data_IF_190463001165
#
_entry.id   IF_190463001165
#
_cell.length_a   1.000
_cell.length_b   1.000
_cell.length_c   1.000
_cell.angle_alpha   90.00
_cell.angle_beta   90.00
_cell.angle_gamma   90.00
#
_symmetry.space_group_name_H-M   'P 1'
#
loop_
_entity.id
_entity.type
_entity.pdbx_description
1 polymer ?
#
# COMPACT_ATOMS: atom_id res chain seq x y z
N UNK A 1 -8.87 -19.58 24.35
CA UNK A 1 -8.79 -19.47 22.57
C UNK A 1 -9.10 -18.36 22.12
N UNK A 2 -7.84 -17.62 22.49
CA UNK A 2 -7.33 -16.04 21.71
C UNK A 2 -7.74 -16.40 20.24
N UNK A 3 -8.72 -15.80 19.44
CA UNK A 3 -8.72 -15.49 18.45
C UNK A 3 -7.54 -14.12 17.58
N UNK A 4 -7.18 -15.63 16.55
CA UNK A 4 -5.87 -14.71 15.92
C UNK A 4 -6.31 -13.72 15.07
N UNK A 5 -6.33 -12.39 15.43
CA UNK A 5 -5.93 -11.18 14.81
C UNK A 5 -5.52 -11.22 13.44
N UNK A 6 -5.66 -11.23 12.30
CA UNK A 6 -5.45 -11.10 11.29
C UNK A 6 -5.50 -9.37 11.02
N UNK A 7 -4.72 -9.09 10.25
CA UNK A 7 -5.56 -7.59 9.44
C UNK A 7 -5.96 -7.95 8.12
N UNK A 8 -7.40 -8.38 8.58
CA UNK A 8 -8.81 -8.79 7.59
C UNK A 8 -9.20 -7.46 7.89
N UNK A 9 -9.67 -7.14 7.11
CA UNK A 9 -10.69 -6.14 7.15
C UNK A 9 -11.87 -7.18 7.09
N UNK A 10 -12.23 -7.64 8.37
CA UNK A 10 -13.48 -8.33 8.87
C UNK A 10 -13.95 -7.03 9.32
N UNK A 11 -14.08 -6.06 9.53
CA UNK A 11 -13.92 -4.72 10.75
C UNK A 11 -14.78 -3.44 9.58
N UNK A 12 -16.17 -3.23 9.68
CA UNK A 12 -16.86 -2.23 9.00
C UNK A 12 -15.39 -0.67 9.33
N UNK A 13 -14.95 -0.53 10.29
CA UNK A 13 -13.81 0.16 11.00
C UNK A 13 -12.46 0.27 10.61
N UNK A 14 -11.90 -0.65 9.95
CA UNK A 14 -10.40 -0.71 9.76
C UNK A 14 -9.78 0.57 9.05
N UNK A 15 -8.75 1.00 10.05
CA UNK A 15 -8.39 2.42 9.82
C UNK A 15 -7.41 2.08 8.16
N UNK A 16 -7.80 1.39 7.35
CA UNK A 16 -6.87 1.18 6.15
C UNK A 16 -7.44 2.05 5.17
N UNK A 17 -6.77 2.88 4.66
CA UNK A 17 -7.02 4.20 3.67
C UNK A 17 -6.93 3.56 2.49
N UNK A 18 -5.73 2.62 1.93
CA UNK A 18 -5.11 1.84 1.07
C UNK A 18 -4.55 0.76 1.12
N UNK A 19 -4.39 0.01 0.72
CA UNK A 19 -3.42 -1.34 0.20
C UNK A 19 -3.14 -0.82 -1.42
N UNK A 20 -1.61 -1.18 -1.04
CA UNK A 20 -1.03 -1.25 -2.71
C UNK A 20 -0.48 -2.67 -3.08
N UNK A 21 -0.89 -3.59 -3.74
CA UNK A 21 0.64 -4.64 -4.46
C UNK A 21 1.23 -4.50 -5.36
N UNK A 22 2.56 -4.60 -5.57
CA UNK A 22 3.55 -4.87 -6.41
C UNK A 22 3.97 -5.69 -7.07
N UNK A 23 4.38 -5.76 -8.67
CA UNK A 23 5.37 -6.70 -8.79
C UNK A 23 5.97 -6.05 -9.90
N UNK A 24 7.55 -5.45 -10.11
CA UNK A 24 7.93 -4.94 -10.70
C UNK A 24 8.88 -6.11 -11.67
N UNK A 25 9.21 -5.87 -13.06
CA UNK A 25 9.73 -7.00 -13.64
C UNK A 25 9.95 -6.21 -14.59
N UNK A 26 11.36 -6.60 -15.53
CA UNK A 26 11.72 -6.36 -16.90
C UNK A 26 10.97 -5.63 -17.65
N UNK A 27 11.16 -4.96 -18.68
CA UNK A 27 10.15 -4.23 -19.58
C UNK A 27 9.48 -5.23 -20.67
N UNK A 28 8.24 -5.65 -20.04
CA UNK A 28 7.51 -6.41 -20.98
C UNK A 28 6.74 -5.14 -22.47
N UNK A 29 6.55 -6.24 -23.70
CA UNK A 29 6.19 -5.25 -24.60
C UNK A 29 4.78 -4.63 -24.34
N UNK A 30 4.30 -3.70 -24.56
CA UNK A 30 3.12 -3.15 -24.64
C UNK A 30 1.75 -4.13 -24.89
N UNK A 31 1.01 -4.10 -23.76
CA UNK A 31 -0.50 -5.04 -24.68
C UNK A 31 -0.57 -4.15 -25.79
N UNK A 32 -1.18 -5.27 -26.69
CA UNK A 32 -1.70 -4.84 -28.28
C UNK A 32 -3.05 -5.03 -28.20
N UNK A 33 -3.68 -4.25 -29.10
CA UNK A 33 -5.38 -3.95 -28.69
C UNK A 33 -5.61 -5.41 -28.58
N UNK A 34 -5.68 -6.36 -29.26
CA UNK A 34 -6.56 -7.83 -28.77
C UNK A 34 -5.78 -8.43 -27.67
N UNK A 35 -5.00 -8.08 -27.21
CA UNK A 35 -4.22 -8.77 -25.92
C UNK A 35 -5.26 -7.62 -24.77
N UNK A 36 -5.44 -6.32 -24.68
CA UNK A 36 -6.14 -5.99 -23.94
C UNK A 36 -7.62 -6.05 -24.01
N UNK A 37 -8.14 -6.61 -25.03
CA UNK A 37 -9.77 -7.24 -24.75
C UNK A 37 -9.74 -8.09 -24.71
N UNK A 38 -8.54 -9.09 -24.71
CA UNK A 38 -8.91 -10.37 -23.96
C UNK A 38 -8.29 -10.66 -22.40
N UNK A 39 -7.64 -9.37 -21.87
CA UNK A 39 -7.25 -9.12 -20.49
C UNK A 39 -8.71 -8.74 -20.27
N UNK A 40 -9.46 -7.59 -20.77
CA UNK A 40 -10.42 -6.90 -20.21
C UNK A 40 -11.28 -8.49 -19.93
N UNK A 41 -11.38 -9.29 -20.88
CA UNK A 41 -12.06 -10.37 -20.76
C UNK A 41 -12.09 -11.48 -19.21
N UNK A 42 -10.55 -11.49 -19.55
CA UNK A 42 -10.40 -12.76 -18.31
C UNK A 42 -10.83 -11.50 -16.70
N UNK A 43 -10.70 -10.35 -16.96
CA UNK A 43 -10.86 -9.27 -15.99
C UNK A 43 -12.40 -8.77 -15.74
N UNK A 44 -13.14 -9.32 -16.51
CA UNK A 44 -14.40 -8.77 -16.40
C UNK A 44 -15.32 -8.57 -14.84
N UNK A 45 -15.20 -9.20 -14.74
CA UNK A 45 -15.94 -9.81 -13.44
C UNK A 45 -15.71 -9.47 -12.07
N UNK A 46 -14.35 -8.76 -12.10
CA UNK A 46 -14.17 -8.07 -10.53
C UNK A 46 -13.71 -6.52 -11.57
N UNK A 47 -12.86 -6.26 -12.61
CA UNK A 47 -12.17 -5.22 -12.92
C UNK A 47 -12.52 -4.59 -14.22
N UNK A 48 -14.17 -4.39 -14.64
CA UNK A 48 -14.59 -3.95 -15.60
C UNK A 48 -14.54 -3.37 -16.71
N UNK A 49 -14.00 -2.03 -15.72
CA UNK A 49 -14.05 -0.75 -16.68
C UNK A 49 -12.57 -0.66 -17.04
N UNK A 50 -11.95 -0.14 -18.19
CA UNK A 50 -10.66 0.07 -18.59
C UNK A 50 -10.78 1.64 -18.51
N UNK A 51 -9.24 2.12 -18.73
CA UNK A 51 -8.93 3.65 -18.49
C UNK A 51 -7.63 3.68 -19.14
N UNK A 52 -7.75 4.64 -19.79
CA UNK A 52 -6.06 5.47 -20.01
C UNK A 52 -5.72 5.58 -19.28
N UNK A 53 -4.36 5.77 -18.05
CA UNK A 53 -3.74 6.17 -17.60
C UNK A 53 -2.42 6.91 -17.55
N UNK A 54 -2.17 7.74 -16.85
CA UNK A 54 -0.32 8.51 -17.16
C UNK A 54 0.12 8.73 -15.89
N UNK A 55 1.70 8.23 -15.35
CA UNK A 55 2.22 8.50 -14.30
C UNK A 55 3.52 9.40 -14.98
N UNK A 56 4.08 10.22 -14.30
CA UNK A 56 5.32 10.70 -14.72
C UNK A 56 6.43 10.23 -14.02
N UNK A 57 7.17 9.45 -15.05
CA UNK A 57 8.54 8.51 -14.59
C UNK A 57 9.63 10.00 -14.60
N UNK A 58 10.58 9.50 -13.87
CA UNK A 58 11.98 10.10 -14.30
C UNK A 58 12.54 9.22 -15.13
N UNK A 59 13.56 9.75 -16.33
CA UNK A 59 13.92 8.72 -17.47
C UNK A 59 15.40 9.49 -17.28
N UNK A 60 16.71 8.90 -17.94
CA UNK A 60 17.70 9.48 -17.68
C UNK A 60 17.22 10.37 -19.56
N UNK A 61 17.42 11.65 -19.56
CA UNK A 61 17.66 12.11 -20.90
C UNK A 61 18.78 12.15 -21.69
N UNK A 62 18.37 12.57 -22.79
CA UNK A 62 20.26 13.04 -23.75
C UNK A 62 21.00 14.21 -22.92
N UNK A 63 21.96 13.69 -22.80
CA UNK A 63 22.97 14.60 -21.27
C UNK A 63 22.95 13.81 -20.53
N UNK A 64 22.58 12.70 -20.16
CA UNK A 64 22.64 12.22 -18.71
C UNK A 64 21.80 13.22 -17.72
N UNK A 65 20.94 14.30 -17.71
CA UNK A 65 20.11 14.81 -17.32
C UNK A 65 18.90 13.80 -16.83
N UNK A 66 18.41 13.84 -15.30
CA UNK A 66 16.94 12.98 -15.51
C UNK A 66 16.06 14.24 -16.00
N UNK A 67 15.02 13.80 -17.00
CA UNK A 67 14.16 14.38 -17.36
C UNK A 67 12.65 13.42 -16.99
N UNK A 68 11.35 14.37 -17.11
CA UNK A 68 9.82 13.39 -16.45
C UNK A 68 9.67 13.34 -17.95
N UNK A 69 9.58 11.80 -17.99
CA UNK A 69 8.78 11.15 -18.92
C UNK A 69 7.36 10.46 -18.58
N UNK A 70 6.75 11.14 -19.67
CA UNK A 70 5.31 10.28 -19.03
C UNK A 70 4.52 8.93 -19.79
N UNK A 71 4.61 8.14 -18.86
CA UNK A 71 4.31 6.64 -19.07
C UNK A 71 2.73 7.01 -19.37
N UNK A 72 2.29 6.12 -20.39
CA UNK A 72 0.91 5.54 -20.54
C UNK A 72 0.46 4.71 -20.02
N UNK A 73 -0.08 3.72 -19.38
CA UNK A 73 -0.63 2.61 -18.93
C UNK A 73 -2.41 2.53 -18.88
N UNK A 74 -2.65 1.12 -19.33
CA UNK A 74 -3.84 0.63 -18.75
C UNK A 74 -4.07 0.39 -17.52
N UNK A 75 -5.58 0.90 -17.29
CA UNK A 75 -6.13 0.81 -15.87
C UNK A 75 -7.19 0.31 -16.00
N UNK A 76 -7.39 -0.98 -15.32
CA UNK A 76 -8.54 -1.69 -14.89
C UNK A 76 -9.39 -0.93 -13.59
N UNK A 77 -10.54 -0.83 -13.59
CA UNK A 77 -11.02 -0.24 -12.57
C UNK A 77 -12.56 -1.31 -12.34
N UNK A 78 -12.83 -1.72 -11.06
CA UNK A 78 -14.32 -2.08 -9.99
C UNK A 78 -15.04 -0.64 -10.65
N UNK A 79 -16.57 -1.29 -10.61
CA UNK A 79 -18.11 -0.14 -11.03
C UNK A 79 -17.60 1.07 -9.93
N UNK A 80 -17.72 0.19 -8.27
CA UNK A 80 -17.35 1.45 -7.50
C UNK A 80 -16.13 2.36 -7.09
N UNK A 81 -15.15 2.34 -8.15
CA UNK A 81 -13.75 2.85 -8.41
C UNK A 81 -12.78 2.47 -6.96
N UNK A 82 -12.91 1.66 -6.19
CA UNK A 82 -12.60 1.13 -5.42
C UNK A 82 -11.11 0.39 -5.37
N UNK A 83 -11.17 -0.36 -6.55
CA UNK A 83 -9.97 -1.29 -6.84
C UNK A 83 -9.96 -1.28 -8.24
N UNK A 84 -8.39 -0.89 -8.18
CA UNK A 84 -7.73 -0.68 -9.28
C UNK A 84 -6.49 -2.12 -9.87
N UNK A 85 -6.21 -2.78 -11.40
CA UNK A 85 -5.18 -2.99 -11.68
C UNK A 85 -4.54 -2.27 -12.84
N UNK A 86 -3.64 -1.65 -12.68
CA UNK A 86 -2.47 -1.04 -13.59
C UNK A 86 -1.50 -1.25 -14.48
N UNK A 87 -1.28 -1.88 -15.77
CA UNK A 87 -0.78 -2.98 -16.15
C UNK A 87 0.40 -1.24 -17.12
N UNK A 88 1.35 -1.31 -16.34
CA UNK A 88 2.79 -0.61 -16.54
C UNK A 88 3.63 -1.58 -17.24
N UNK A 89 4.19 -0.63 -18.32
CA UNK A 89 5.78 -0.90 -18.96
C UNK A 89 6.54 -2.79 -18.75
N UNK A 90 6.87 -2.14 -17.12
CA UNK A 90 7.79 -2.98 -15.94
C UNK A 90 7.14 -3.14 -14.63
N UNK A 91 5.97 -3.07 -14.31
CA UNK A 91 4.83 -3.13 -13.12
C UNK A 91 3.57 -3.94 -13.50
N UNK A 92 3.16 -4.16 -12.55
CA UNK A 92 1.48 -4.62 -12.10
C UNK A 92 1.56 -3.97 -10.73
N UNK A 93 0.32 -2.88 -10.45
CA UNK A 93 0.14 -2.43 -9.53
C UNK A 93 -1.18 -2.67 -9.64
N UNK A 94 -1.50 -3.10 -7.96
CA UNK A 94 -2.87 -3.86 -7.40
C UNK A 94 -3.03 -2.70 -6.50
N UNK A 95 -4.19 -1.58 -6.39
CA UNK A 95 -4.50 -0.71 -5.62
C UNK A 95 -5.79 -0.76 -5.11
N UNK A 96 -6.15 -1.07 -4.08
CA UNK A 96 -7.59 -0.90 -2.94
C UNK A 96 -7.94 -0.13 -1.86
N UNK A 97 -9.10 0.71 -2.34
CA UNK A 97 -9.49 1.23 -0.65
C UNK A 97 -10.37 0.44 -0.11
N UNK A 98 -11.11 -0.83 -0.69
CA UNK A 98 -12.30 -0.81 0.06
C UNK A 98 -11.61 -2.58 0.00
N UNK A 99 -10.39 -2.34 1.29
CA UNK A 99 -9.76 -3.82 1.26
C UNK A 99 -10.05 -3.96 2.68
N UNK A 100 -10.56 -5.76 2.08
CA UNK A 100 -11.58 -6.78 2.96
C UNK A 100 -10.62 -7.42 3.51
N UNK A 101 -10.02 -8.52 3.41
CA UNK A 101 -8.53 -9.20 4.01
C UNK A 101 -7.06 -9.16 2.90
N UNK A 102 -6.33 -10.11 3.42
CA UNK A 102 -5.06 -10.34 2.68
C UNK A 102 -5.35 -11.37 2.12
N UNK A 103 -5.83 -12.25 1.88
CA UNK A 103 -6.41 -13.75 1.11
C UNK A 103 -6.74 -13.33 0.20
N UNK A 104 -7.54 -12.83 0.12
CA UNK A 104 -8.88 -11.92 -0.57
C UNK A 104 -8.05 -11.21 -1.77
N UNK A 105 -7.36 -10.42 -1.33
CA UNK A 105 -6.47 -9.25 -1.96
C UNK A 105 -5.39 -10.21 -3.05
N UNK A 106 -4.58 -10.80 -1.87
CA UNK A 106 -3.73 -12.13 -2.47
C UNK A 106 -4.04 -12.51 -3.87
N UNK A 107 -5.53 -13.39 -3.52
CA UNK A 107 -6.33 -13.86 -4.65
C UNK A 107 -6.22 -13.63 -5.66
N UNK A 108 -6.47 -12.24 -5.88
CA UNK A 108 -7.02 -11.13 -6.71
C UNK A 108 -5.64 -10.56 -7.25
N UNK A 109 -4.68 -10.74 -6.66
CA UNK A 109 -3.65 -9.90 -7.35
C UNK A 109 -2.86 -11.37 -8.27
N UNK A 110 -3.24 -12.29 -7.63
CA UNK A 110 -2.42 -13.38 -8.47
C UNK A 110 -3.13 -13.84 -9.92
N UNK A 111 -4.62 -13.41 -9.47
CA UNK A 111 -5.55 -13.41 -10.51
C UNK A 111 -4.96 -12.56 -11.81
N UNK A 112 -4.96 -11.65 -11.63
CA UNK A 112 -4.34 -10.12 -12.53
C UNK A 112 -3.40 -10.38 -12.81
N UNK A 113 -2.20 -11.11 -12.07
CA UNK A 113 -0.75 -11.44 -12.86
C UNK A 113 -0.73 -12.73 -14.05
N UNK A 114 -1.93 -13.48 -13.61
CA UNK A 114 -1.95 -14.80 -14.55
C UNK A 114 -2.20 -14.40 -15.76
N UNK A 115 -3.72 -13.55 -15.37
CA UNK A 115 -4.09 -12.94 -16.59
C UNK A 115 -2.91 -11.88 -17.65
N UNK A 116 -2.22 -11.75 -17.28
CA UNK A 116 -0.94 -10.41 -17.64
C UNK A 116 -0.23 -11.56 -18.38
N UNK A 117 0.62 -12.32 -17.57
CA UNK A 117 1.56 -13.28 -17.35
C UNK A 117 0.73 -14.08 -19.35
N UNK A 118 -0.33 -14.09 -19.71
CA UNK A 118 -0.84 -15.26 -20.37
C UNK A 118 -0.40 -14.01 -22.08
N UNK A 119 -0.51 -13.08 -21.85
CA UNK A 119 -0.55 -12.13 -23.41
C UNK A 119 0.62 -11.39 -23.77
N UNK A 120 1.65 -10.98 -22.29
CA UNK A 120 2.63 -10.53 -22.10
C UNK A 120 3.74 -11.09 -20.94
N UNK A 121 4.32 -12.26 -20.89
CA UNK A 121 4.76 -12.97 -20.01
C UNK A 121 5.69 -12.27 -19.37
N UNK A 122 5.91 -12.48 -18.27
CA UNK A 122 6.70 -11.72 -16.97
C UNK A 122 8.08 -12.70 -17.22
N UNK A 123 9.05 -11.89 -17.60
CA UNK A 123 10.07 -13.12 -17.61
C UNK A 123 11.01 -13.12 -16.43
N UNK A 124 10.82 -12.04 -15.50
CA UNK A 124 11.52 -12.24 -14.03
C UNK A 124 11.15 -11.03 -13.16
N UNK A 125 11.02 -11.41 -11.70
CA UNK A 125 10.71 -10.43 -11.21
C UNK A 125 11.84 -9.49 -10.24
N UNK A 126 11.90 -8.43 -10.19
CA UNK A 126 12.63 -6.93 -9.97
C UNK A 126 12.20 -6.71 -8.47
N UNK A 127 11.10 -6.60 -7.93
CA UNK A 127 10.23 -6.21 -6.73
C UNK A 127 9.44 -6.87 -7.18
N UNK A 128 8.75 -7.36 -5.34
CA UNK A 128 7.66 -7.37 -4.93
C UNK A 128 7.30 -6.48 -3.62
N UNK A 129 6.00 -5.66 -3.50
CA UNK A 129 5.37 -5.06 -2.61
C UNK A 129 4.36 -4.57 -1.86
N UNK A 130 3.92 -4.54 -0.87
CA UNK A 130 2.68 -4.50 -0.23
C UNK A 130 2.74 -3.38 0.84
N UNK A 131 2.35 -2.53 0.47
CA UNK A 131 2.19 -1.45 0.95
C UNK A 131 0.50 -0.82 1.69
N UNK A 132 0.75 -0.74 3.44
CA UNK A 132 -0.71 -0.46 3.78
C UNK A 132 -0.38 1.04 4.36
N UNK A 133 -1.74 1.98 3.62
CA UNK A 133 -1.53 3.41 4.39
C UNK A 133 -2.78 3.48 4.99
N UNK A 134 -2.68 3.86 6.21
CA UNK A 134 -3.41 3.72 7.88
C UNK A 134 -3.85 5.26 8.22
N UNK A 135 -4.69 5.18 8.34
CA UNK A 135 -5.59 6.51 9.04
C UNK A 135 -6.32 6.25 9.95
N UNK A 136 -5.36 6.47 11.38
CA UNK A 136 -6.10 6.22 12.63
C UNK A 136 -6.66 7.16 12.85
N UNK A 137 -8.02 7.41 13.70
CA UNK A 137 -8.82 8.37 13.98
C UNK A 137 -9.01 8.10 15.09
N UNK A 138 -8.67 8.99 15.97
CA UNK A 138 -9.71 8.33 18.17
C UNK A 138 -10.26 9.62 18.41
N UNK A 139 -11.18 9.43 19.32
CA UNK A 139 -11.91 10.81 20.01
C UNK A 139 -10.93 12.13 20.01
N UNK A 140 -11.23 13.52 19.90
CA UNK A 140 -10.67 14.72 20.23
C UNK A 140 -11.15 14.64 21.54
N UNK A 141 -10.42 15.33 22.54
CA UNK A 141 -10.40 16.13 24.08
C UNK A 141 -11.62 17.40 23.78
N UNK A 142 -11.76 17.71 24.81
CA UNK A 142 -12.83 18.98 25.18
C UNK A 142 -12.67 19.97 24.40
N UNK A 143 -10.65 20.16 24.37
CA UNK A 143 -9.96 21.29 23.71
C UNK A 143 -9.83 20.44 22.52
N UNK A 144 -10.35 19.98 21.47
CA UNK A 144 -9.99 19.46 20.30
C UNK A 144 -8.48 19.10 19.80
N UNK A 145 -7.85 18.70 21.29
CA UNK A 145 -6.29 18.05 21.15
C UNK A 145 -6.58 16.41 21.42
N UNK A 146 -6.05 16.06 20.54
CA UNK A 146 -5.80 14.31 20.66
C UNK A 146 -4.46 13.70 22.02
N UNK A 147 -4.94 13.62 22.87
CA UNK A 147 -3.32 12.67 23.33
C UNK A 147 -3.36 11.39 23.07
N UNK A 148 -2.41 11.32 22.04
CA UNK A 148 -1.74 9.96 21.19
C UNK A 148 -0.76 8.93 22.25
N UNK A 149 -0.44 9.69 23.19
CA UNK A 149 -0.12 8.37 23.83
C UNK A 149 -1.06 7.30 24.64
N UNK A 150 -2.71 7.59 24.61
CA UNK A 150 -3.36 6.93 24.87
C UNK A 150 -3.88 5.85 23.91
N UNK A 151 -3.20 5.78 22.51
CA UNK A 151 -3.76 5.20 21.82
C UNK A 151 -2.55 4.67 21.04
N UNK A 152 -1.24 5.33 20.44
CA UNK A 152 -0.32 4.85 20.21
C UNK A 152 0.80 4.60 20.78
N UNK A 153 1.58 3.80 20.53
CA UNK A 153 2.60 3.17 21.51
C UNK A 153 3.95 4.62 21.51
N UNK A 154 4.49 4.34 23.02
CA UNK A 154 5.03 5.71 22.61
C UNK A 154 6.76 5.65 22.04
N UNK A 155 7.32 4.84 21.62
CA UNK A 155 8.22 5.01 20.67
C UNK A 155 7.76 5.71 19.67
N UNK A 156 6.73 5.55 19.11
CA UNK A 156 6.36 6.26 17.74
C UNK A 156 6.06 7.93 18.20
N UNK A 157 5.81 8.66 19.47
CA UNK A 157 5.23 9.78 19.48
C UNK A 157 5.79 11.03 19.33
N UNK A 158 7.16 10.63 19.24
CA UNK A 158 8.43 11.93 19.07
C UNK A 158 8.47 12.23 20.10
N UNK A 159 9.55 13.20 20.62
CA UNK A 159 9.93 14.08 21.40
C UNK A 159 9.02 15.18 22.30
N UNK A 160 7.76 14.18 22.47
CA UNK A 160 6.87 15.26 22.81
C UNK A 160 7.09 15.75 24.48
N UNK A 161 8.06 15.43 25.42
CA UNK A 161 8.76 15.50 26.65
C UNK A 161 9.86 16.60 26.46
N UNK A 162 10.20 16.79 25.42
CA UNK A 162 10.73 17.74 25.01
C UNK A 162 10.56 19.35 24.66
N UNK A 163 10.68 20.29 25.86
CA UNK A 163 10.32 21.62 24.87
C UNK A 163 10.87 22.57 25.58
N UNK A 164 11.61 23.25 23.99
CA UNK A 164 13.05 23.69 24.43
C UNK A 164 12.67 25.09 24.84
N UNK A 165 13.01 25.82 26.03
CA UNK A 165 12.66 27.87 25.75
C UNK A 165 11.45 27.98 25.93
N UNK A 166 10.63 26.83 26.55
CA UNK A 166 8.79 27.05 26.34
C UNK A 166 8.10 27.24 24.88
N UNK A 167 8.67 26.57 23.99
CA UNK A 167 8.01 26.40 22.68
C UNK A 167 7.47 25.01 22.93
N UNK A 168 6.19 24.49 21.94
CA UNK A 168 5.68 23.45 22.07
C UNK A 168 5.48 22.57 20.81
N UNK A 169 5.31 21.16 20.77
CA UNK A 169 5.69 20.82 19.22
C UNK A 169 4.63 20.64 18.98
N UNK A 170 4.58 20.90 18.07
CA UNK A 170 3.43 20.79 16.74
C UNK A 170 3.15 19.65 15.92
N UNK A 171 4.33 19.79 15.21
CA UNK A 171 4.10 18.51 14.25
C UNK A 171 5.83 17.77 14.28
N UNK A 172 5.96 16.40 14.43
CA UNK A 172 6.46 15.70 13.97
C UNK A 172 6.42 14.75 12.88
N UNK A 173 7.39 13.85 12.26
CA UNK A 173 7.11 12.94 11.72
C UNK A 173 8.37 11.75 11.53
N UNK A 174 7.90 10.31 11.47
CA UNK A 174 9.03 9.54 11.96
C UNK A 174 8.92 8.48 10.61
N UNK A 175 10.16 7.70 10.60
CA UNK A 175 10.48 6.80 9.71
C UNK A 175 11.22 5.52 9.91
N UNK A 176 11.02 4.53 10.37
CA UNK A 176 11.75 3.14 10.53
C UNK A 176 12.04 2.60 9.18
N UNK A 177 13.43 2.00 9.37
CA UNK A 177 13.86 1.12 7.79
C UNK A 177 14.23 -0.15 8.41
N UNK A 178 13.32 -1.24 8.40
CA UNK A 178 13.82 -2.59 8.65
C UNK A 178 14.51 -3.54 7.10
N UNK A 179 15.70 -4.14 7.52
CA UNK A 179 16.20 -4.86 6.41
C UNK A 179 16.68 -5.97 7.10
N UNK A 180 16.55 -7.26 6.42
CA UNK A 180 17.19 -8.83 6.51
C UNK A 180 18.83 -7.89 6.68
N UNK A 181 19.80 -9.11 7.47
CA UNK A 181 21.28 -9.11 7.31
C UNK A 181 21.69 -9.29 5.80
N UNK A 182 21.04 -9.99 5.26
CA UNK A 182 21.40 -10.43 3.70
C UNK A 182 20.38 -9.37 2.73
N UNK A 183 21.16 -8.66 1.59
CA UNK A 183 19.46 -7.92 1.08
C UNK A 183 18.30 -8.85 0.62
N UNK A 184 17.45 -8.38 0.49
CA UNK A 184 15.68 -9.34 0.31
C UNK A 184 14.72 -8.87 0.85
N UNK A 185 14.31 -9.19 2.10
CA UNK A 185 13.07 -8.09 2.59
C UNK A 185 13.79 -7.09 2.92
N UNK A 186 12.78 -6.04 3.24
CA UNK A 186 12.86 -4.72 3.25
C UNK A 186 11.40 -4.17 3.91
N UNK A 187 11.15 -3.15 5.03
CA UNK A 187 9.94 -2.61 5.47
C UNK A 187 10.31 -1.14 5.81
N UNK A 188 9.89 -0.49 5.23
CA UNK A 188 9.31 1.46 5.52
C UNK A 188 8.65 1.17 6.12
N UNK A 189 8.41 2.06 7.37
CA UNK A 189 6.77 2.18 8.43
C UNK A 189 7.37 4.22 8.13
N UNK A 190 6.54 4.59 7.68
CA UNK A 190 6.60 5.88 8.36
C UNK A 190 5.45 6.72 8.87
N UNK A 191 5.19 7.64 9.94
CA UNK A 191 4.13 7.32 10.61
C UNK A 191 4.88 9.00 11.42
N UNK A 192 3.10 9.34 11.99
CA UNK A 192 3.17 10.93 12.76
C UNK A 192 2.10 11.13 12.75
N UNK A 193 1.33 12.32 13.75
CA UNK A 193 0.25 13.13 13.22
C UNK A 193 0.25 13.66 12.07
N UNK A 194 -1.39 13.61 11.33
CA UNK A 194 -1.97 14.70 9.98
C UNK A 194 -2.85 14.98 10.27
N UNK A 195 -3.08 16.23 9.33
CA UNK A 195 -4.21 16.81 9.04
C UNK A 195 -5.37 16.58 8.05
N UNK A 196 -6.67 16.68 7.74
CA UNK A 196 -7.41 16.24 6.86
C UNK A 196 -7.29 14.48 6.34
N UNK A 197 -6.65 14.40 5.48
CA UNK A 197 -6.35 13.02 4.65
C UNK A 197 -5.40 12.30 4.14
N UNK A 198 -4.80 11.22 4.31
CA UNK A 198 -3.40 10.49 4.22
C UNK A 198 -3.19 10.27 2.75
N UNK A 199 -4.94 9.84 1.95
CA UNK A 199 -4.53 10.00 -0.14
C UNK A 199 -5.01 11.49 -0.22
N UNK A 200 -4.45 11.81 -1.80
CA UNK A 200 -4.94 12.71 -1.91
C UNK A 200 -6.17 13.08 -2.70
N UNK A 201 -7.09 14.00 -2.30
CA UNK A 201 -8.48 14.34 -2.76
C UNK A 201 -8.72 13.96 -4.21
N UNK A 202 -7.12 13.97 -5.54
CA UNK A 202 -7.17 14.17 -7.01
C UNK A 202 -7.18 12.41 -6.54
N UNK A 203 -6.69 11.44 -5.65
CA UNK A 203 -6.10 10.40 -6.10
C UNK A 203 -7.71 9.13 -6.37
N UNK A 204 -7.05 8.47 -7.42
CA UNK A 204 -7.97 8.28 -8.64
C UNK A 204 -9.22 6.70 -7.91
N UNK A 205 -8.65 6.41 -7.48
CA UNK A 205 -9.36 5.65 -6.59
C UNK A 205 -10.42 6.38 -5.68
N UNK A 206 -12.15 6.16 -5.79
CA UNK A 206 -12.66 6.48 -4.81
C UNK A 206 -12.49 5.77 -3.47
N UNK A 207 -12.76 6.95 -2.37
CA UNK A 207 -12.41 6.79 -1.13
C UNK A 207 -13.76 6.03 -0.47
N UNK A 208 -13.35 4.91 0.60
CA UNK A 208 -14.44 4.12 1.29
C UNK A 208 -14.39 4.79 2.84
N UNK A 209 -13.62 4.95 3.81
CA UNK A 209 -13.07 5.99 4.62
C UNK A 209 -14.02 7.27 4.61
N UNK A 210 -14.84 7.67 5.55
CA UNK A 210 -15.43 9.19 5.55
C UNK A 210 -14.41 9.86 5.29
N UNK A 211 -14.65 10.70 4.17
CA UNK A 211 -13.68 12.10 4.45
C UNK A 211 -14.36 13.37 5.86
N UNK A 212 -13.17 13.14 6.28
CA UNK A 212 -13.43 13.71 8.13
C UNK A 212 -12.33 14.85 8.45
N UNK A 213 -12.82 16.05 8.27
CA UNK A 213 -11.66 17.37 8.30
C UNK A 213 -11.13 16.84 10.28
N UNK A 214 -9.80 17.44 9.94
CA UNK A 214 -9.64 16.46 11.15
C UNK A 214 -7.95 16.11 11.42
N UNK A 215 -7.47 15.91 13.05
CA UNK A 215 -6.54 15.37 12.92
C UNK A 215 -6.70 13.30 13.01
N UNK A 216 -5.09 12.81 12.15
CA UNK A 216 -5.40 11.98 12.30
C UNK A 216 -4.13 11.36 13.04
N UNK A 217 -3.38 9.76 12.83
CA UNK A 217 -2.03 9.27 12.67
C UNK A 217 -1.86 8.39 11.75
N UNK A 218 -0.77 9.27 11.04
CA UNK A 218 -0.60 8.22 9.73
C UNK A 218 0.02 6.83 10.10
N UNK A 219 0.01 6.02 9.57
CA UNK A 219 1.33 5.10 9.57
C UNK A 219 0.85 4.33 7.94
N UNK A 220 2.30 4.60 7.36
CA UNK A 220 2.53 4.00 5.69
C UNK A 220 3.70 2.79 6.38
N UNK A 221 2.81 1.47 5.95
CA UNK A 221 3.91 0.62 6.24
C UNK A 221 4.38 -0.01 4.49
N UNK A 222 5.38 -0.11 4.33
CA UNK A 222 5.90 -0.38 2.47
C UNK A 222 6.66 -1.65 3.10
N UNK A 223 5.93 -3.04 3.19
CA UNK A 223 6.65 -4.19 2.94
C UNK A 223 7.37 -4.46 1.80
N UNK A 224 8.49 -4.98 1.34
CA UNK A 224 8.91 -5.19 0.08
C UNK A 224 10.52 -5.95 -0.06
N UNK A 225 10.12 -6.75 -0.69
CA UNK A 225 11.69 -7.98 -1.52
C UNK A 225 12.08 -7.63 -2.83
N UNK A 226 12.96 -7.41 -2.69
CA UNK A 226 14.33 -7.50 -4.07
C UNK A 226 15.33 -8.52 -4.43
N UNK A 227 15.49 -9.37 -5.29
CA UNK A 227 16.07 -9.92 -5.78
C UNK A 227 17.75 -9.43 -5.24
N UNK A 228 18.56 -10.97 -4.32
CA UNK A 228 19.90 -10.62 -4.43
C UNK A 228 20.92 -11.16 -5.86
N UNK A 229 21.34 -10.43 -6.55
CA UNK A 229 22.20 -10.60 -7.52
C UNK A 229 21.09 -10.86 -8.69
N UNK A 230 21.54 -11.64 -9.41
CA UNK A 230 20.38 -11.95 -10.91
C UNK A 230 18.79 -11.66 -10.54
N UNK A 231 18.18 -11.34 -11.83
CA UNK A 231 16.53 -10.98 -11.95
C UNK A 231 16.53 -12.77 -11.58
N UNK A 232 15.88 -13.50 -10.67
CA UNK A 232 14.83 -14.83 -10.98
C UNK A 232 13.76 -14.79 -12.08
N UNK A 233 13.79 -16.06 -12.60
CA UNK A 233 12.96 -15.96 -13.76
C UNK A 233 11.50 -16.03 -12.80
N UNK A 234 10.33 -15.72 -13.22
CA UNK A 234 9.10 -15.46 -13.04
C UNK A 234 8.73 -16.70 -12.82
N UNK A 235 8.51 -17.35 -10.87
CA UNK A 235 8.07 -18.66 -10.66
C UNK A 235 6.22 -18.00 -9.96
N UNK A 236 5.29 -18.43 -10.35
CA UNK A 236 4.08 -18.15 -9.73
C UNK A 236 4.09 -18.37 -8.30
N UNK A 237 4.71 -19.62 -7.79
CA UNK A 237 4.39 -19.55 -6.00
C UNK A 237 5.24 -19.24 -5.71
N UNK A 238 6.15 -18.85 -6.00
CA UNK A 238 7.43 -18.28 -5.12
C UNK A 238 7.04 -16.75 -5.19
N UNK A 239 6.27 -16.13 -6.12
CA UNK A 239 5.77 -15.09 -6.03
C UNK A 239 4.63 -14.72 -4.91
N UNK A 240 3.79 -15.78 -5.16
CA UNK A 240 2.88 -16.26 -3.94
C UNK A 240 3.35 -16.18 -2.68
N UNK A 241 4.55 -17.14 -2.52
CA UNK A 241 4.94 -17.07 -0.99
C UNK A 241 5.71 -15.76 -0.77
N UNK A 242 6.13 -15.42 -1.50
CA UNK A 242 6.79 -13.86 -1.20
C UNK A 242 5.92 -12.46 -0.84
N UNK A 243 5.07 -12.64 -1.53
CA UNK A 243 3.72 -12.09 -0.65
C UNK A 243 3.24 -12.15 0.64
N UNK A 244 2.89 -13.36 0.83
CA UNK A 244 2.78 -14.27 2.16
C UNK A 244 3.97 -14.00 3.26
N UNK A 245 5.30 -14.14 2.78
CA UNK A 245 6.28 -13.58 3.75
C UNK A 245 6.54 -11.44 4.14
N UNK A 246 6.10 -11.34 3.05
CA UNK A 246 5.67 -9.77 2.90
C UNK A 246 4.47 -8.95 4.48
N UNK A 247 3.36 -9.93 4.13
CA UNK A 247 2.56 -9.61 5.35
C UNK A 247 2.52 -9.91 6.57
N UNK A 248 3.25 -10.97 7.25
CA UNK A 248 3.34 -11.33 8.61
C UNK A 248 4.06 -9.95 9.46
N UNK A 249 5.19 -9.08 8.72
CA UNK A 249 6.26 -8.67 9.36
C UNK A 249 5.04 -7.32 9.29
N UNK A 250 4.68 -6.77 8.61
CA UNK A 250 3.49 -5.91 8.07
C UNK A 250 2.48 -6.01 8.78
N UNK A 251 1.69 -6.46 9.56
CA UNK A 251 0.85 -7.19 10.28
C UNK A 251 1.28 -6.91 11.80
N UNK A 252 2.55 -7.38 11.63
CA UNK A 252 3.28 -7.58 13.70
C UNK A 252 3.01 -5.92 13.47
N UNK A 253 4.15 -5.43 13.04
CA UNK A 253 4.25 -3.93 13.09
C UNK A 253 2.95 -3.59 13.31
N UNK A 254 1.90 -2.93 12.67
CA UNK A 254 0.78 -2.61 13.04
C UNK A 254 0.17 -2.92 14.07
N UNK A 255 0.27 -3.93 14.65
CA UNK A 255 0.01 -4.72 16.02
C UNK A 255 1.19 -4.14 17.24
N UNK A 256 2.24 -4.11 17.12
CA UNK A 256 2.74 -3.69 18.01
C UNK A 256 3.36 -2.25 18.16
N UNK A 257 2.61 -1.30 16.80
CA UNK A 257 2.50 0.06 16.84
C UNK A 257 1.35 0.84 17.66
N UNK A 258 0.49 -0.09 18.06
CA UNK A 258 -0.96 0.03 18.49
C UNK A 258 -0.88 -0.40 20.61
N UNK A 259 -1.50 1.15 20.97
CA UNK A 259 -2.01 0.36 22.39
C UNK A 259 -2.95 -0.43 22.55
N UNK A 260 -3.16 -1.63 23.56
CA UNK A 260 -3.96 -2.29 23.96
C UNK A 260 -5.50 -1.68 23.95
N UNK A 261 -5.46 -0.12 24.30
CA UNK A 261 -6.83 0.47 24.21
C UNK A 261 -7.30 0.34 23.14
N UNK A 262 -6.24 0.98 21.91
CA UNK A 262 -7.04 1.08 20.40
C UNK A 262 -7.22 -0.10 19.92
N UNK A 263 -6.36 -1.27 19.82
CA UNK A 263 -6.49 -2.41 19.56
C UNK A 263 -8.23 -3.31 20.02
N UNK A 264 -8.74 -2.91 21.55
CA UNK A 264 -9.62 -2.91 22.16
C UNK A 264 -10.96 -2.29 21.34
N UNK A 265 -10.73 -0.80 21.04
CA UNK A 265 -12.10 -0.21 20.20
C UNK A 265 -12.03 -0.54 19.53
N UNK A 266 -11.08 -0.98 18.42
CA UNK A 266 -11.18 -1.76 17.19
C UNK A 266 -11.80 -2.70 16.84
N UNK A 267 -11.55 -4.01 18.16
CA UNK A 267 -11.91 -4.93 18.31
C UNK A 267 -13.65 -4.78 19.21
N UNK A 268 -14.03 -3.62 19.11
CA UNK A 268 -15.25 -3.58 19.86
C UNK A 268 -16.57 -3.28 18.92
N UNK A 269 -16.34 -1.93 17.54
CA UNK A 269 -16.63 -1.65 16.92
C UNK A 269 -17.12 -2.83 15.54
#
# INVERSE_FOLDING_TARGET
MLGDMSVDAAYPNAPVALVTMEIRHPATDSLTESSSGELRRLLADLLPIERQAQDVAWAMGAGGQPQPAAERFVRYVNRDNTLAASMKAQAVVIETTAYSNFEALLDLVMRVIDARAQFSPIVGVERLGLRYVLEIRVPQGVDGRIEWSNWIAEPLLGPQRIAPAGLTLTEWQGAAVYREAQPGKSMIVRYGPGVGQALDASYHLRRTMPAQQGPFFLMDIDSFWTPLGSIPEYDRNTVLLTFQDLYDPARTVFQEMLTNRLKDDLLSR
#
